data_IF_850719022276
#
_entry.id   IF_850719022276
#
_cell.length_a   1.000
_cell.length_b   1.000
_cell.length_c   1.000
_cell.angle_alpha   90.00
_cell.angle_beta   90.00
_cell.angle_gamma   90.00
#
_symmetry.space_group_name_H-M   'P 1'
#
loop_
_entity.id
_entity.type
_entity.pdbx_description
1 polymer ?
#
# COMPACT_ATOMS: atom_id res chain seq x y z
N UNK A 1 -5.55 22.08 11.97
CA UNK A 1 -5.13 21.19 11.64
C UNK A 1 -4.53 19.39 11.57
N UNK A 2 -5.64 18.87 11.32
CA UNK A 2 -5.40 17.65 12.43
C UNK A 2 -4.53 16.67 11.42
N UNK A 3 -3.68 16.02 12.43
CA UNK A 3 -2.46 15.02 12.05
C UNK A 3 -3.31 14.04 11.24
N UNK A 4 -2.34 13.54 9.85
CA UNK A 4 -2.92 12.32 9.05
C UNK A 4 -3.58 11.28 10.69
N UNK A 5 -2.68 11.23 11.59
CA UNK A 5 -2.94 10.20 12.69
C UNK A 5 -4.27 10.51 13.69
N UNK A 6 -4.71 11.75 13.11
CA UNK A 6 -6.35 11.52 14.41
C UNK A 6 -7.11 11.60 13.56
N UNK A 7 -7.47 11.59 12.06
CA UNK A 7 -8.06 11.18 10.88
C UNK A 7 -8.12 9.84 11.02
N UNK A 8 -6.95 9.30 11.03
CA UNK A 8 -7.09 7.74 11.38
C UNK A 8 -7.72 6.83 12.63
N UNK A 9 -7.39 7.68 13.90
CA UNK A 9 -7.50 7.33 15.21
C UNK A 9 -8.88 7.05 15.30
N UNK A 10 -10.22 6.91 14.95
CA UNK A 10 -11.43 7.67 15.45
C UNK A 10 -12.23 6.70 14.87
N UNK A 11 -12.30 6.03 13.98
CA UNK A 11 -13.01 4.48 13.14
C UNK A 11 -11.86 4.08 12.03
N UNK A 12 -13.20 3.13 11.05
CA UNK A 12 -12.95 2.38 10.03
C UNK A 12 -12.71 3.87 8.81
N UNK A 13 -11.24 4.41 8.78
CA UNK A 13 -11.92 5.36 7.83
C UNK A 13 -11.78 5.23 5.93
N UNK A 14 -13.23 5.38 5.49
CA UNK A 14 -13.29 5.23 4.39
C UNK A 14 -12.11 6.39 3.62
N UNK A 15 -11.47 6.66 2.55
CA UNK A 15 -11.34 7.65 1.96
C UNK A 15 -11.02 7.59 0.76
N UNK A 16 -11.27 8.90 -0.47
CA UNK A 16 -11.33 8.69 -1.29
C UNK A 16 -10.12 8.17 -2.19
N UNK A 17 -8.76 8.87 -1.09
CA UNK A 17 -7.43 9.10 -2.21
C UNK A 17 -6.28 8.68 -1.42
N UNK A 18 -5.29 7.69 -1.75
CA UNK A 18 -4.23 7.85 -0.41
C UNK A 18 -2.84 8.07 -1.52
N UNK A 19 -1.99 8.75 -1.58
CA UNK A 19 -0.59 8.57 -2.21
C UNK A 19 0.74 8.28 -1.15
N UNK A 20 1.56 7.33 -1.43
CA UNK A 20 2.19 6.55 -0.87
C UNK A 20 3.14 5.26 -1.47
N UNK A 21 4.16 4.86 -0.97
CA UNK A 21 4.88 4.15 -1.07
C UNK A 21 4.74 2.81 -0.97
N UNK A 22 4.58 1.51 -2.21
CA UNK A 22 4.58 0.28 -1.55
C UNK A 22 5.80 -0.35 -1.28
N UNK A 23 5.91 -1.12 -0.42
CA UNK A 23 6.95 -2.01 -0.14
C UNK A 23 6.43 -3.16 -0.07
N UNK A 24 6.95 -4.28 -0.69
CA UNK A 24 6.91 -5.82 -0.92
C UNK A 24 8.14 -6.76 -0.71
N UNK A 25 8.15 -7.86 0.35
CA UNK A 25 9.04 -8.46 0.50
C UNK A 25 9.05 -10.13 0.71
N UNK A 26 9.51 -10.63 0.55
CA UNK A 26 9.98 -11.82 1.53
C UNK A 26 10.63 -12.65 2.13
N UNK A 27 9.89 -12.87 3.62
CA UNK A 27 11.50 -12.68 4.44
C UNK A 27 11.01 -13.57 5.59
N UNK A 28 10.89 -14.95 5.01
CA UNK A 28 10.08 -16.23 5.73
C UNK A 28 8.64 -16.14 5.58
N UNK A 29 8.33 -15.23 4.62
CA UNK A 29 6.59 -15.14 4.41
C UNK A 29 6.38 -13.95 3.51
N UNK A 30 5.53 -13.37 2.27
CA UNK A 30 5.37 -12.59 1.80
C UNK A 30 4.51 -11.54 2.87
N UNK A 31 5.21 -10.49 2.56
CA UNK A 31 4.92 -9.38 3.43
C UNK A 31 5.01 -8.13 2.44
N UNK A 32 3.96 -6.78 2.96
CA UNK A 32 3.63 -6.07 1.87
C UNK A 32 3.03 -4.87 3.01
N UNK A 33 3.52 -3.51 2.71
CA UNK A 33 2.63 -2.09 3.73
C UNK A 33 2.89 -1.02 2.50
N UNK A 34 2.10 -0.16 2.58
CA UNK A 34 1.70 1.57 2.02
C UNK A 34 3.11 2.43 3.55
N UNK A 35 4.17 3.12 2.65
CA UNK A 35 4.27 4.07 3.29
C UNK A 35 3.65 5.63 2.96
N UNK A 36 2.85 6.20 4.33
CA UNK A 36 3.13 7.79 3.75
C UNK A 36 3.68 8.55 4.87
N UNK A 37 3.96 9.54 3.81
CA UNK A 37 5.04 10.35 4.08
C UNK A 37 4.15 11.49 4.59
N UNK A 38 4.06 11.44 6.39
CA UNK A 38 3.44 13.02 6.90
C UNK A 38 4.58 13.73 7.68
N UNK A 39 5.56 13.93 6.70
CA UNK A 39 6.71 14.96 7.44
C UNK A 39 7.50 14.06 8.51
N UNK A 40 7.17 14.20 9.84
CA UNK A 40 7.88 13.62 10.58
C UNK A 40 7.62 12.27 10.85
N UNK A 41 6.71 11.46 10.72
CA UNK A 41 5.85 10.51 11.48
C UNK A 41 5.81 9.79 9.98
N UNK A 42 6.31 8.24 9.93
CA UNK A 42 6.52 7.50 8.57
C UNK A 42 4.93 6.59 9.11
N UNK A 43 4.16 6.55 8.72
CA UNK A 43 2.46 5.82 8.85
C UNK A 43 3.51 4.65 8.11
N UNK A 44 2.88 3.62 8.36
CA UNK A 44 2.77 2.08 8.01
C UNK A 44 1.59 1.63 7.82
N UNK A 45 0.68 1.33 6.41
CA UNK A 45 -0.06 0.89 6.74
C UNK A 45 -0.01 -0.78 5.88
N UNK A 46 -0.71 -1.59 6.46
CA UNK A 46 -0.15 -3.11 6.24
C UNK A 46 -0.87 -3.47 5.07
N UNK A 47 -0.40 -4.13 4.00
CA UNK A 47 -1.58 -4.95 3.17
C UNK A 47 -1.17 -6.82 3.17
N UNK A 48 -2.67 -6.92 3.04
CA UNK A 48 -3.49 -8.52 3.36
C UNK A 48 -2.49 -8.70 2.14
N UNK A 49 -2.09 -10.53 2.37
CA UNK A 49 -1.57 -11.41 1.21
C UNK A 49 -2.55 -11.46 0.07
N UNK A 50 -3.88 -10.86 0.00
CA UNK A 50 -4.48 -11.00 -0.69
C UNK A 50 -4.62 -10.14 -1.83
N UNK A 51 -4.01 -8.60 -1.78
CA UNK A 51 -3.87 -7.58 -1.94
C UNK A 51 -2.47 -7.72 -2.91
N UNK A 52 -1.47 -8.37 -1.88
CA UNK A 52 -0.95 -8.70 -2.63
C UNK A 52 -0.08 -9.69 -3.89
N UNK A 53 -1.08 -10.82 -3.68
CA UNK A 53 -0.84 -11.74 -4.92
C UNK A 53 -1.48 -11.16 -5.81
N UNK A 54 -2.81 -10.39 -5.26
CA UNK A 54 -3.39 -10.03 -7.23
C UNK A 54 -2.59 -8.79 -7.21
N UNK A 55 -1.82 -7.96 -7.04
CA UNK A 55 -0.26 -6.89 -7.33
C UNK A 55 0.45 -8.06 -8.07
N UNK A 56 1.02 -8.33 -7.51
CA UNK A 56 1.98 -9.46 -8.56
C UNK A 56 1.60 -10.33 -9.61
N UNK A 57 0.60 -10.33 -9.54
CA UNK A 57 -0.29 -11.03 -10.82
C UNK A 57 -0.62 -10.37 -11.70
N UNK A 58 -1.47 -9.11 -12.18
CA UNK A 58 -1.59 -8.11 -12.46
C UNK A 58 -0.55 -7.62 -13.54
N UNK A 59 0.40 -7.09 -12.31
CA UNK A 59 1.63 -5.92 -12.79
C UNK A 59 2.74 -6.82 -14.13
N UNK A 60 2.28 -6.63 -14.83
CA UNK A 60 3.19 -6.85 -16.06
C UNK A 60 4.18 -5.95 -16.97
N UNK A 61 4.13 -4.78 -16.07
CA UNK A 61 4.94 -3.08 -16.19
C UNK A 61 6.32 -3.15 -15.90
N UNK A 62 6.28 -3.44 -14.42
CA UNK A 62 7.35 -3.12 -13.39
C UNK A 62 8.32 -4.48 -13.42
N UNK A 63 7.73 -5.63 -13.33
CA UNK A 63 8.19 -6.81 -13.29
C UNK A 63 8.53 -7.27 -11.79
N UNK A 64 8.06 -8.10 -11.04
CA UNK A 64 8.75 -8.88 -9.74
C UNK A 64 10.48 -9.06 -9.61
N UNK A 65 10.75 -8.91 -9.07
CA UNK A 65 12.79 -9.23 -8.29
C UNK A 65 12.54 -10.75 -8.03
N UNK A 66 12.08 -11.81 -9.14
CA UNK A 66 12.32 -12.62 -8.41
C UNK A 66 13.34 -13.54 -8.13
N UNK A 67 13.84 -13.49 -6.41
CA UNK A 67 14.59 -14.46 -6.07
C UNK A 67 15.53 -13.33 -5.17
N UNK A 68 15.14 -11.99 -5.27
CA UNK A 68 15.77 -11.06 -4.05
C UNK A 68 14.25 -11.16 -2.94
N UNK A 69 15.43 -10.45 -2.21
CA UNK A 69 14.24 -10.08 -0.91
C UNK A 69 13.30 -9.39 -0.70
N UNK A 70 13.07 -8.19 -1.47
CA UNK A 70 12.05 -7.32 -2.00
C UNK A 70 11.81 -7.46 -3.52
N UNK A 71 10.15 -7.40 -3.96
CA UNK A 71 9.83 -7.50 -5.07
C UNK A 71 9.45 -6.32 -5.23
N UNK A 72 8.65 -5.51 -4.78
CA UNK A 72 8.60 -3.95 -4.88
C UNK A 72 9.57 -2.99 -3.58
N UNK A 73 10.30 -2.13 -4.16
CA UNK A 73 11.40 -1.42 -2.88
C UNK A 73 10.33 0.51 -3.12
N UNK A 74 9.85 0.90 -1.88
CA UNK A 74 9.29 2.26 -2.21
C UNK A 74 8.62 2.59 -3.66
N UNK A 75 7.71 2.01 -4.28
CA UNK A 75 7.59 1.83 -5.42
C UNK A 75 6.19 3.25 -5.01
N UNK A 76 6.33 4.01 -5.99
CA UNK A 76 5.23 5.18 -5.65
C UNK A 76 4.11 4.79 -5.76
N UNK A 77 2.68 4.68 -5.16
CA UNK A 77 1.79 4.28 -5.61
C UNK A 77 0.25 5.62 -4.88
N UNK A 78 -0.70 5.31 -5.92
CA UNK A 78 -1.94 5.95 -5.88
C UNK A 78 -3.06 4.78 -5.25
N UNK A 79 -3.63 5.11 -4.43
CA UNK A 79 -4.75 4.06 -4.00
C UNK A 79 -6.50 4.86 -3.68
N UNK A 80 -6.92 4.70 -4.61
CA UNK A 80 -8.22 4.97 -4.84
C UNK A 80 -9.49 4.44 -3.92
N UNK A 81 -10.32 4.80 -3.43
CA UNK A 81 -11.54 4.38 -2.78
C UNK A 81 -11.13 3.32 -1.75
N UNK A 82 -9.97 3.72 -0.11
CA UNK A 82 -9.40 2.95 0.64
C UNK A 82 -10.52 2.61 1.92
N UNK A 83 -10.87 0.94 2.21
CA UNK A 83 -11.13 1.32 3.70
C UNK A 83 -10.07 0.49 4.74
N UNK A 84 -10.01 0.87 5.41
CA UNK A 84 -8.64 0.58 6.73
C UNK A 84 -9.38 0.46 7.70
N UNK A 85 -8.77 -0.76 8.68
CA UNK A 85 -9.33 -1.33 9.90
C UNK A 85 -8.17 -0.61 10.86
N UNK A 86 -8.15 -0.87 11.99
CA UNK A 86 -7.25 -0.77 13.42
C UNK A 86 -7.00 -1.52 13.73
N UNK A 87 -6.09 -3.06 13.74
CA UNK A 87 -5.67 -4.14 14.44
C UNK A 87 -4.81 -4.17 14.92
N UNK A 88 -4.88 -4.64 16.32
CA UNK A 88 -3.21 -4.89 17.42
C UNK A 88 -2.14 -3.65 16.89
N UNK A 89 -2.54 -2.65 17.31
CA UNK A 89 -1.87 -1.00 17.29
C UNK A 89 -1.50 -0.93 15.54
N UNK A 90 -2.14 -1.82 14.60
CA UNK A 90 -1.50 -1.51 13.71
C UNK A 90 -2.82 -0.88 12.56
N UNK A 91 -2.42 -0.31 11.02
CA UNK A 91 -3.27 0.27 10.27
C UNK A 91 -2.74 -1.06 9.12
N UNK A 92 -4.48 -1.40 8.65
CA UNK A 92 -4.09 -2.37 8.07
C UNK A 92 -5.34 -1.93 7.18
N UNK A 93 -4.89 -2.40 4.99
CA UNK A 93 -5.96 -2.59 4.27
C UNK A 93 -7.33 -3.13 4.15
N UNK A 94 -8.26 -3.30 4.63
CA UNK A 94 -9.60 -3.60 4.56
C UNK A 94 -10.16 -3.60 2.98
N UNK A 95 -10.44 -2.49 2.33
CA UNK A 95 -10.36 -2.62 0.97
C UNK A 95 -9.63 -1.12 0.10
N UNK A 96 -9.39 -1.97 -0.96
CA UNK A 96 -9.20 -0.29 -1.98
C UNK A 96 -10.26 -0.74 -3.38
N UNK A 97 -10.41 0.10 -3.86
CA UNK A 97 -10.99 -0.03 -5.53
C UNK A 97 -10.08 -0.44 -6.30
N UNK A 98 -9.09 0.80 -6.64
CA UNK A 98 -8.16 0.48 -7.79
C UNK A 98 -6.72 0.92 -7.09
N UNK A 99 -5.74 -0.12 -6.85
CA UNK A 99 -3.95 0.85 -7.26
C UNK A 99 -3.27 0.92 -8.47
N UNK A 100 -2.76 2.57 -8.52
CA UNK A 100 -2.08 2.32 -9.52
C UNK A 100 -0.49 2.88 -9.18
N UNK A 101 0.38 1.98 -9.74
CA UNK A 101 1.88 2.09 -9.52
C UNK A 101 2.53 2.86 -10.55
N UNK A 102 3.31 3.62 -9.93
CA UNK A 102 3.99 5.06 -10.62
C UNK A 102 5.81 4.57 -10.72
N UNK A 103 6.08 4.43 -11.87
CA UNK A 103 7.61 4.58 -11.63
C UNK A 103 8.39 5.63 -13.16
N UNK A 104 8.43 6.88 -13.17
CA UNK A 104 9.23 7.54 -14.37
C UNK A 104 7.99 7.92 -15.30
N UNK A 105 7.83 7.56 -16.22
CA UNK A 105 6.39 7.77 -17.01
C UNK A 105 5.60 6.54 -16.91
N UNK A 106 6.18 5.50 -16.72
CA UNK A 106 5.54 4.46 -16.70
C UNK A 106 4.69 4.32 -15.60
N UNK A 107 2.96 3.93 -15.87
CA UNK A 107 1.89 3.46 -14.97
C UNK A 107 1.39 1.88 -15.17
N UNK A 108 1.05 1.37 -14.26
CA UNK A 108 0.19 0.43 -14.17
C UNK A 108 -1.20 0.73 -12.95
N UNK A 109 -2.33 0.44 -13.54
CA UNK A 109 -3.34 0.26 -13.07
C UNK A 109 -4.28 -1.24 -12.57
N UNK A 110 -4.47 -1.58 -11.37
CA UNK A 110 -5.07 -2.40 -11.16
C UNK A 110 -6.41 -2.07 -10.42
N UNK A 111 -7.32 -2.90 -10.46
CA UNK A 111 -8.52 -2.81 -9.97
C UNK A 111 -9.17 -3.86 -9.27
N UNK A 112 -9.66 -3.86 -7.76
CA UNK A 112 -10.01 -5.00 -6.96
C UNK A 112 -11.17 -5.22 -7.12
#
# INVERSE_FOLDING_TARGET
>A
MDKLIDVFSTKPGYIDFIEGYLTVYNDDGLSGYITLDNGDDKIRIILSINFIDKIMKEDDVFGVLVGGRFLYCNMRVWLKKVSLLYENDSVVIDMIEEIKLLEGDLEKTIIF
#
